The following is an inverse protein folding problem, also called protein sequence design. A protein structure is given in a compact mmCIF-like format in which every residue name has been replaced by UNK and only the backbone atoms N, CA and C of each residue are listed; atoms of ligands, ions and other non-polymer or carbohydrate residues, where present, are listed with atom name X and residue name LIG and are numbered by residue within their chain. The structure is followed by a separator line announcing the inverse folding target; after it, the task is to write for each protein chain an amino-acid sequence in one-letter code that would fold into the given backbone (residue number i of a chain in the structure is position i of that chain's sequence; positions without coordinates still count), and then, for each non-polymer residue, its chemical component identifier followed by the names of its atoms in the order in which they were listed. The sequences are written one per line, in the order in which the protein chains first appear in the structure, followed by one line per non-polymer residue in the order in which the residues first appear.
data_IF_575004121186
#
_entry.id   IF_575004121186
#
_cell.length_a   1.000
_cell.length_b   1.000
_cell.length_c   1.000
_cell.angle_alpha   90.00
_cell.angle_beta   90.00
_cell.angle_gamma   90.00
#
_symmetry.space_group_name_H-M   'P 1'
#
loop_
_entity.id
_entity.type
_entity.pdbx_description
1 polymer ?
#
# COMPACT_ATOMS: atom_id res chain seq x y z
N UNK A 1 -3.84 29.11 7.70
CA UNK A 1 -3.04 29.39 7.00
C UNK A 1 -1.61 28.80 7.44
N UNK A 2 -1.16 28.68 8.83
CA UNK A 2 0.01 28.40 9.36
C UNK A 2 0.48 27.31 9.61
N UNK A 3 -1.13 26.30 9.74
CA UNK A 3 -0.81 25.03 9.70
C UNK A 3 -0.59 23.93 9.07
N UNK A 4 -0.54 24.35 7.55
CA UNK A 4 -0.10 24.05 6.17
C UNK A 4 1.36 23.94 5.52
N UNK A 5 1.98 25.28 6.09
CA UNK A 5 3.17 25.27 6.18
C UNK A 5 4.07 24.54 7.08
N UNK A 6 3.81 24.44 8.06
CA UNK A 6 4.57 23.47 8.88
C UNK A 6 4.77 22.00 8.79
N UNK A 7 3.02 21.51 7.99
CA UNK A 7 3.19 20.28 7.31
C UNK A 7 4.11 20.40 6.35
N UNK A 8 4.47 20.89 5.81
CA UNK A 8 5.47 21.31 4.64
C UNK A 8 6.97 21.20 5.35
N UNK A 9 6.83 21.65 6.27
CA UNK A 9 8.60 21.78 6.78
C UNK A 9 8.81 20.50 7.21
N UNK A 10 8.13 19.50 8.01
CA UNK A 10 8.22 18.51 8.40
C UNK A 10 8.71 17.17 7.12
N UNK A 11 7.66 17.43 6.11
CA UNK A 11 7.84 17.07 5.19
C UNK A 11 9.05 16.63 3.93
N UNK A 12 9.72 18.14 4.13
CA UNK A 12 10.79 18.26 4.01
C UNK A 12 12.24 18.17 4.55
N UNK A 13 11.67 17.51 5.76
CA UNK A 13 12.89 17.54 6.65
C UNK A 13 12.89 16.17 6.75
N UNK A 14 12.03 15.03 6.43
CA UNK A 14 12.26 13.81 6.51
C UNK A 14 12.24 13.38 4.73
N UNK A 15 12.11 14.29 4.01
CA UNK A 15 12.82 13.94 2.43
C UNK A 15 14.57 14.05 2.80
N UNK A 16 14.75 14.69 3.34
CA UNK A 16 16.11 15.07 3.44
C UNK A 16 17.24 14.24 4.58
N UNK A 17 16.72 13.34 5.31
CA UNK A 17 17.07 12.51 5.61
C UNK A 17 16.50 11.26 5.06
N UNK A 18 17.70 10.86 4.09
CA UNK A 18 17.18 9.87 3.17
C UNK A 18 17.72 8.59 4.34
N UNK A 19 16.13 8.33 4.52
CA UNK A 19 16.22 7.17 5.22
C UNK A 19 16.63 6.18 4.03
N UNK A 20 17.70 5.39 4.10
CA UNK A 20 17.80 4.06 3.20
C UNK A 20 16.33 2.81 3.40
N UNK A 21 15.85 2.44 2.56
CA UNK A 21 14.80 1.39 2.88
C UNK A 21 15.82 0.34 3.72
N UNK A 22 14.97 -0.18 5.12
CA UNK A 22 15.20 -1.09 5.31
C UNK A 22 15.37 -2.29 4.68
N UNK A 23 16.75 -2.97 5.00
CA UNK A 23 16.74 -4.71 4.13
C UNK A 23 15.35 -5.93 5.29
N UNK A 24 14.66 -5.98 4.28
CA UNK A 24 13.56 -7.01 5.01
C UNK A 24 14.17 -7.92 5.53
N UNK A 25 15.37 -8.25 5.57
CA UNK A 25 15.90 -9.06 6.87
C UNK A 25 15.91 -8.74 8.39
N UNK A 26 16.72 -7.29 8.47
CA UNK A 26 16.43 -6.20 9.38
C UNK A 26 14.82 -6.14 10.08
N UNK A 27 13.84 -5.93 8.84
CA UNK A 27 12.93 -6.07 9.94
C UNK A 27 12.19 -6.91 9.92
N UNK A 28 12.34 -8.39 9.62
CA UNK A 28 12.37 -9.76 10.02
C UNK A 28 12.66 -10.03 11.40
N UNK A 29 13.94 -9.79 11.42
CA UNK A 29 14.32 -9.72 13.00
C UNK A 29 14.04 -9.25 13.91
N UNK A 30 13.52 -7.94 13.50
CA UNK A 30 13.06 -7.24 14.70
C UNK A 30 11.65 -7.03 14.92
N UNK A 31 10.65 -8.07 13.99
CA UNK A 31 9.69 -8.17 14.25
C UNK A 31 9.49 -9.70 15.24
N UNK A 32 10.36 -10.52 14.47
CA UNK A 32 10.69 -11.89 15.39
C UNK A 32 11.16 -11.51 16.60
N UNK A 33 12.09 -10.84 17.04
CA UNK A 33 12.60 -10.30 18.48
C UNK A 33 11.58 -9.70 19.26
N UNK A 34 10.39 -9.17 18.55
CA UNK A 34 9.46 -8.15 19.34
C UNK A 34 8.29 -9.60 19.79
N UNK A 35 7.85 -10.46 18.80
CA UNK A 35 7.33 -11.33 19.40
C UNK A 35 7.84 -12.59 20.30
N UNK A 36 8.96 -12.84 20.43
CA UNK A 36 9.91 -13.02 21.65
C UNK A 36 9.71 -12.35 22.99
N UNK A 37 10.24 -11.53 22.54
CA UNK A 37 10.04 -10.52 23.94
C UNK A 37 8.75 -10.85 25.12
N UNK A 38 7.52 -10.13 23.87
CA UNK A 38 6.18 -10.69 24.35
C UNK A 38 5.68 -12.19 24.89
N UNK A 39 6.83 -13.38 24.48
CA UNK A 39 6.57 -14.42 25.03
C UNK A 39 5.54 -15.68 24.00
N UNK A 40 5.92 -14.85 22.71
CA UNK A 40 5.54 -15.50 21.37
C UNK A 40 6.68 -16.22 20.39
N UNK A 41 6.05 -16.64 19.30
CA UNK A 41 6.51 -17.42 18.36
C UNK A 41 5.71 -17.47 16.88
N UNK A 42 6.93 -17.01 15.87
CA UNK A 42 6.05 -16.23 14.50
C UNK A 42 7.42 -17.36 13.76
N UNK A 43 6.95 -18.07 12.91
CA UNK A 43 8.04 -18.28 11.35
C UNK A 43 8.18 -16.88 10.79
N UNK A 44 9.63 -17.18 10.17
CA UNK A 44 10.33 -16.41 9.66
C UNK A 44 9.63 -15.97 7.95
N UNK A 45 9.05 -17.20 7.45
CA UNK A 45 8.19 -16.82 6.42
C UNK A 45 7.04 -16.25 6.75
N UNK A 46 6.19 -16.60 7.31
CA UNK A 46 4.93 -15.46 7.77
C UNK A 46 5.97 -14.17 8.08
N UNK A 47 6.55 -13.99 8.67
CA UNK A 47 6.95 -12.66 8.28
C UNK A 47 7.23 -11.86 6.96
N UNK A 48 8.46 -12.79 6.54
CA UNK A 48 8.41 -12.34 4.97
C UNK A 48 7.68 -12.00 4.34
N UNK A 49 6.14 -12.72 4.16
CA UNK A 49 5.21 -12.47 3.46
C UNK A 49 4.19 -11.11 4.16
N UNK A 50 4.43 -11.00 5.66
CA UNK A 50 3.88 -9.21 5.81
C UNK A 50 4.81 -8.27 4.87
N UNK A 51 5.99 -8.25 5.42
CA UNK A 51 6.94 -7.49 4.56
C UNK A 51 6.53 -7.31 3.14
N UNK A 52 6.40 -8.64 2.23
CA UNK A 52 6.15 -8.47 0.87
C UNK A 52 4.71 -7.69 0.65
N UNK A 53 3.80 -7.72 1.62
CA UNK A 53 2.40 -7.40 1.40
C UNK A 53 2.03 -5.84 1.61
N UNK A 54 2.99 -5.34 2.61
CA UNK A 54 2.98 -3.85 2.95
C UNK A 54 4.37 -3.56 2.45
N UNK A 55 4.83 -4.25 1.26
CA UNK A 55 5.90 -3.57 1.07
C UNK A 55 7.12 -3.18 2.05
N UNK A 56 7.45 -3.64 2.88
CA UNK A 56 8.40 -2.88 4.18
C UNK A 56 7.89 -1.39 4.72
N UNK A 57 6.64 -1.23 4.44
CA UNK A 57 6.11 -0.38 5.34
C UNK A 57 5.66 -0.61 6.78
N UNK A 58 6.77 0.05 7.36
CA UNK A 58 6.69 0.12 8.74
C UNK A 58 5.81 0.24 9.60
N UNK A 59 4.90 1.44 9.04
CA UNK A 59 3.74 1.63 10.25
C UNK A 59 2.68 0.83 9.87
N UNK A 60 2.23 0.17 9.20
CA UNK A 60 1.64 -1.09 8.44
C UNK A 60 2.21 -2.47 9.08
N UNK A 61 3.55 -2.34 9.22
CA UNK A 61 3.74 -3.94 9.63
C UNK A 61 3.71 -3.18 11.28
N UNK A 62 4.18 -2.39 12.18
CA UNK A 62 3.67 -2.55 13.58
C UNK A 62 2.44 -2.89 13.79
N UNK A 63 1.40 -1.87 13.14
CA UNK A 63 -0.10 -2.21 13.45
C UNK A 63 -0.76 -3.41 13.00
N UNK A 64 -0.38 -4.42 11.83
CA UNK A 64 -0.25 -5.14 11.84
C UNK A 64 -0.03 -6.17 12.58
N UNK A 65 1.33 -6.33 13.12
CA UNK A 65 2.11 -6.97 13.97
C UNK A 65 1.54 -6.83 15.64
N UNK A 66 1.11 -5.31 15.59
CA UNK A 66 0.45 -5.84 17.36
C UNK A 66 -1.10 -6.55 17.27
N UNK A 67 -2.03 -6.54 15.93
CA UNK A 67 -3.23 -6.70 15.76
C UNK A 67 -2.73 -8.35 16.42
N UNK A 68 -1.57 -8.87 15.22
CA UNK A 68 -1.27 -10.84 15.58
C UNK A 68 -1.09 -10.79 17.03
N UNK A 69 -0.17 -9.99 17.78
CA UNK A 69 -0.18 -10.16 19.04
C UNK A 69 -1.31 -10.14 20.08
N UNK A 70 -2.01 -9.11 20.08
CA UNK A 70 -3.22 -9.61 20.93
C UNK A 70 -4.14 -10.10 20.60
N UNK A 71 -3.99 -11.35 19.48
CA UNK A 71 -4.86 -12.77 19.05
C UNK A 71 -4.03 -13.44 19.49
N UNK A 72 -2.95 -13.57 19.79
CA UNK A 72 -1.71 -14.60 20.12
C UNK A 72 -1.79 -14.83 21.27
N UNK A 73 -1.64 -15.86 22.05
CA UNK A 73 -1.27 -16.58 23.59
C UNK A 73 0.46 -17.22 23.57
N UNK A 74 0.63 -17.23 22.10
CA UNK A 74 1.65 -17.76 21.99
C UNK A 74 2.50 -18.41 20.79
N UNK A 75 1.74 -19.19 19.96
CA UNK A 75 2.08 -19.28 18.73
C UNK A 75 1.32 -18.44 17.58
N UNK A 76 2.14 -17.45 16.72
CA UNK A 76 1.28 -17.01 15.40
C UNK A 76 1.71 -17.76 14.54
N UNK A 77 0.63 -18.03 14.10
CA UNK A 77 0.23 -19.01 12.93
C UNK A 77 -0.49 -18.36 11.22
N UNK A 78 -0.50 -19.08 10.28
CA UNK A 78 -1.38 -18.00 9.28
C UNK A 78 -2.53 -18.04 9.43
N UNK A 79 -3.16 -18.56 10.55
CA UNK A 79 -4.60 -18.07 10.45
C UNK A 79 -4.94 -16.99 11.27
N UNK A 80 -3.58 -16.54 12.37
CA UNK A 80 -3.47 -15.51 13.04
C UNK A 80 -3.73 -14.10 11.88
N UNK A 81 -2.23 -14.48 11.44
CA UNK A 81 -2.43 -13.11 9.97
C UNK A 81 -3.54 -13.14 9.24
N UNK A 82 -3.84 -14.15 8.92
CA UNK A 82 -5.42 -13.55 8.03
C UNK A 82 -6.80 -13.15 8.88
N UNK A 83 -6.33 -13.56 10.55
CA UNK A 83 -7.61 -12.50 10.80
C UNK A 83 -6.90 -11.14 11.30
N UNK A 84 -6.20 -11.21 11.28
CA UNK A 84 -5.35 -9.56 11.68
C UNK A 84 -5.15 -8.66 10.31
N UNK A 85 -5.05 -9.47 9.36
CA UNK A 85 -5.19 -9.01 7.57
C UNK A 85 -6.85 -8.56 7.53
N UNK A 86 -7.92 -9.04 7.69
CA UNK A 86 -9.24 -8.81 7.62
C UNK A 86 -9.67 -7.67 8.86
N UNK A 87 -9.02 -7.55 9.80
CA UNK A 87 -9.41 -6.67 11.20
C UNK A 87 -8.46 -5.44 10.65
N UNK A 88 -7.06 -5.05 10.40
CA UNK A 88 -6.74 -3.95 9.65
C UNK A 88 -7.72 -3.54 8.25
N UNK A 89 -7.55 -4.21 7.55
CA UNK A 89 -8.51 -3.78 6.54
C UNK A 89 -9.50 -3.38 6.77
N UNK A 90 -10.65 -3.96 7.93
CA UNK A 90 -11.65 -2.77 8.49
C UNK A 90 -11.52 -2.14 9.02
N UNK A 91 -10.60 -1.51 9.53
CA UNK A 91 -10.24 -0.21 10.13
C UNK A 91 -10.04 0.34 9.16
N UNK A 92 -9.39 0.49 8.19
CA UNK A 92 -9.27 1.07 7.02
C UNK A 92 -10.47 1.35 5.74
N UNK A 93 -11.02 0.32 5.93
CA UNK A 93 -11.99 0.40 4.43
C UNK A 93 -12.87 1.27 4.28
N UNK A 94 -13.07 2.49 5.63
CA UNK A 94 -14.02 3.58 5.33
C UNK A 94 -13.15 4.42 4.77
N UNK A 95 -11.84 4.35 5.12
CA UNK A 95 -10.96 5.52 3.86
C UNK A 95 -11.05 5.05 2.26
N UNK A 96 -10.81 3.68 2.14
CA UNK A 96 -10.43 3.36 1.10
C UNK A 96 -11.62 3.43 0.48
N UNK A 97 -13.07 3.15 0.70
CA UNK A 97 -14.13 3.82 0.22
C UNK A 97 -14.43 5.23 0.03
N UNK A 98 -13.53 5.99 0.77
CA UNK A 98 -14.12 7.77 0.34
C UNK A 98 -12.68 7.70 -0.69
N UNK A 99 -11.75 7.03 -0.79
CA UNK A 99 -10.80 7.07 -1.82
C UNK A 99 -11.49 7.01 -2.75
N UNK A 100 -12.37 5.68 -3.34
CA UNK A 100 -13.00 5.12 -4.53
C UNK A 100 -13.66 5.60 -5.26
N UNK A 101 -14.63 6.33 -3.97
CA UNK A 101 -15.67 7.26 -4.33
C UNK A 101 -15.47 8.73 -4.92
N UNK A 102 -13.90 9.32 -4.56
CA UNK A 102 -13.46 10.17 -4.76
C UNK A 102 -13.01 10.38 -6.68
N UNK A 103 -13.07 8.87 -7.16
CA UNK A 103 -12.48 8.82 -8.46
C UNK A 103 -13.59 8.81 -9.18
N UNK A 104 -13.21 9.61 -10.61
CA UNK A 104 -14.00 9.79 -11.82
C UNK A 104 -14.21 8.25 -12.20
N UNK A 105 -14.94 8.17 -13.31
CA UNK A 105 -14.97 6.94 -13.85
C UNK A 105 -13.58 5.96 -14.86
N UNK A 106 -12.51 7.43 -15.44
CA UNK A 106 -11.90 7.00 -15.74
C UNK A 106 -10.61 6.99 -14.85
N UNK A 107 -10.95 7.30 -14.08
CA UNK A 107 -9.67 7.29 -12.51
C UNK A 107 -9.59 5.90 -12.38
N UNK A 108 -11.06 5.57 -11.87
CA UNK A 108 -11.11 4.10 -11.32
C UNK A 108 -10.67 3.40 -12.75
N UNK A 109 -11.04 3.27 -13.58
CA UNK A 109 -10.63 2.71 -15.09
C UNK A 109 -9.42 2.40 -15.18
N UNK A 110 -8.57 3.42 -15.02
CA UNK A 110 -6.92 3.29 -15.06
C UNK A 110 -6.35 2.87 -14.17
N UNK A 111 -6.89 2.78 -12.93
CA UNK A 111 -6.23 2.57 -11.22
C UNK A 111 -6.59 0.94 -11.96
N UNK A 112 -7.80 0.12 -12.04
CA UNK A 112 -8.06 -1.29 -12.47
C UNK A 112 -7.19 -1.70 -13.47
N UNK A 113 -6.54 -0.82 -14.73
CA UNK A 113 -5.63 -0.88 -15.57
C UNK A 113 -4.23 -1.30 -14.55
N UNK A 114 -4.06 -0.48 -13.70
CA UNK A 114 -2.41 -0.30 -12.67
C UNK A 114 -2.33 -1.59 -12.15
N UNK A 115 -3.40 -2.02 -11.30
CA UNK A 115 -3.86 -3.54 -10.91
C UNK A 115 -3.70 -4.55 -11.65
N UNK A 116 -3.96 -4.94 -12.76
CA UNK A 116 -4.07 -6.03 -13.86
C UNK A 116 -3.04 -5.98 -14.67
N UNK A 117 -1.78 -4.89 -14.20
CA UNK A 117 -0.12 -5.05 -14.40
C UNK A 117 0.12 -4.23 -15.73
N UNK A 118 -0.89 -3.53 -16.54
CA UNK A 118 -0.61 -3.16 -17.53
C UNK A 118 0.42 -1.87 -17.31
N UNK A 119 0.98 -1.91 -18.30
CA UNK A 119 2.39 -0.85 -18.72
C UNK A 119 2.13 0.16 -19.69
N UNK A 120 1.51 -0.83 -20.87
CA UNK A 120 1.55 0.46 -22.31
C UNK A 120 0.39 0.92 -22.06
N UNK A 121 -0.31 1.98 -21.54
CA UNK A 121 -1.30 2.69 -21.12
C UNK A 121 -1.60 3.13 -22.67
N UNK A 122 -0.89 3.52 -23.49
CA UNK A 122 -1.61 4.36 -24.36
C UNK A 122 -1.93 3.17 -25.74
N UNK A 123 -1.66 2.19 -25.81
CA UNK A 123 -1.86 1.15 -26.59
C UNK A 123 -3.44 1.06 -27.00
N UNK A 124 -3.95 0.99 -28.19
CA UNK A 124 -4.90 0.82 -28.53
C UNK A 124 -6.18 -0.07 -27.83
N UNK A 125 -5.52 -1.33 -27.61
CA UNK A 125 -6.38 -2.44 -27.37
C UNK A 125 -6.69 -1.88 -25.60
N UNK A 126 -5.60 -1.46 -25.23
CA UNK A 126 -5.67 -1.25 -23.46
C UNK A 126 -6.67 -0.04 -23.54
N UNK A 127 -6.57 1.52 -24.34
CA UNK A 127 -7.38 2.28 -24.27
C UNK A 127 -9.05 1.92 -24.13
N UNK A 128 -9.40 0.95 -25.12
CA UNK A 128 -10.89 0.08 -25.44
C UNK A 128 -11.13 -0.42 -24.34
N UNK A 129 -10.30 -1.74 -24.14
CA UNK A 129 -10.51 -2.35 -22.55
C UNK A 129 -11.23 -1.69 -21.83
N UNK A 130 -10.03 -0.61 -21.23
CA UNK A 130 -10.39 -0.18 -19.92
C UNK A 130 -11.17 1.29 -19.95
N UNK A 131 -11.99 0.90 -21.72
CA UNK A 131 -12.68 3.04 -21.74
C UNK A 131 -11.69 4.20 -21.32
N UNK A 132 -10.61 3.80 -21.33
CA UNK A 132 -9.90 5.21 -20.94
C UNK A 132 -9.77 6.64 -21.99
N UNK A 133 -10.54 6.09 -23.37
CA UNK A 133 -10.92 7.59 -24.17
C UNK A 133 -9.80 7.80 -25.53
N UNK A 134 -8.67 8.02 -25.09
CA UNK A 134 -7.93 8.44 -26.02
C UNK A 134 -6.16 8.31 -24.87
N UNK A 135 -5.40 8.16 -25.77
CA UNK A 135 -3.78 8.34 -25.02
C UNK A 135 -3.60 9.60 -24.63
N UNK A 136 -4.58 10.75 -24.56
CA UNK A 136 -3.91 12.04 -24.22
C UNK A 136 -4.60 11.96 -23.49
N UNK A 137 -5.75 11.35 -22.58
CA UNK A 137 -6.60 11.64 -21.43
C UNK A 137 -6.08 10.42 -20.67
N UNK A 138 -5.42 9.37 -20.94
CA UNK A 138 -4.70 8.31 -20.05
C UNK A 138 -3.48 9.12 -19.32
N UNK A 139 -2.82 10.40 -20.27
CA UNK A 139 -1.96 10.98 -19.40
C UNK A 139 -2.44 12.17 -18.33
N UNK A 140 -3.54 12.84 -18.76
CA UNK A 140 -4.41 13.45 -17.98
C UNK A 140 -4.71 12.99 -16.26
N UNK A 141 -5.03 11.59 -16.67
CA UNK A 141 -5.85 10.71 -15.45
C UNK A 141 -4.54 10.27 -14.92
N UNK A 142 -3.52 9.71 -15.23
CA UNK A 142 -2.25 9.28 -14.54
C UNK A 142 -2.01 10.70 -13.40
N UNK A 143 -1.70 12.01 -14.82
CA UNK A 143 -1.58 13.35 -13.91
C UNK A 143 -2.67 13.59 -12.36
N UNK A 144 -3.82 13.26 -12.84
CA UNK A 144 -4.89 13.40 -11.76
C UNK A 144 -4.82 12.26 -10.37
N UNK A 145 -4.42 11.38 -10.61
CA UNK A 145 -4.13 10.18 -9.70
C UNK A 145 -3.33 10.24 -8.58
N UNK A 146 -2.19 10.87 -9.46
CA UNK A 146 -0.72 11.40 -9.52
C UNK A 146 -1.22 12.94 -7.79
N UNK A 147 -1.85 13.16 -8.74
CA UNK A 147 -2.28 14.95 -7.96
C UNK A 147 -3.04 14.42 -6.26
N UNK A 148 -3.64 13.52 -6.28
CA UNK A 148 -4.64 12.87 -5.42
C UNK A 148 -3.54 11.97 -4.33
N UNK A 149 -2.56 11.87 -5.07
CA UNK A 149 -1.39 10.98 -3.77
C UNK A 149 -2.15 9.36 -4.10
N UNK A 150 -2.95 8.69 -5.12
CA UNK A 150 -3.12 7.45 -5.08
C UNK A 150 -2.25 6.42 -6.50
N UNK A 151 -1.30 7.06 -6.60
CA UNK A 151 -0.26 6.86 -7.59
C UNK A 151 0.58 7.38 -7.20
N UNK A 152 2.02 6.56 -7.51
CA UNK A 152 3.47 7.43 -7.77
C UNK A 152 3.89 6.77 -9.06
N UNK A 153 5.34 7.07 -9.47
CA UNK A 153 6.22 6.33 -10.45
C UNK A 153 7.21 6.03 -10.03
N UNK A 154 7.55 4.39 -10.22
CA UNK A 154 9.08 3.88 -9.80
C UNK A 154 9.99 4.84 -10.78
N UNK A 155 11.28 3.92 -10.58
CA UNK A 155 12.46 4.58 -11.29
C UNK A 155 12.27 4.37 -13.00
N UNK A 156 11.41 3.79 -13.42
CA UNK A 156 11.01 2.88 -14.84
C UNK A 156 10.02 4.22 -15.35
N UNK A 157 9.32 4.83 -14.59
CA UNK A 157 8.08 5.58 -14.93
C UNK A 157 6.85 4.94 -14.84
N UNK A 158 7.21 3.80 -14.57
CA UNK A 158 5.32 3.17 -14.18
C UNK A 158 4.96 3.58 -13.48
N UNK A 159 3.16 3.80 -13.13
CA UNK A 159 2.32 3.95 -12.17
C UNK A 159 2.96 2.78 -11.21
N UNK A 160 2.66 3.22 -9.63
CA UNK A 160 2.73 2.20 -8.82
C UNK A 160 1.32 3.16 -7.54
N UNK A 161 0.24 2.34 -7.36
CA UNK A 161 -0.31 2.90 -5.82
C UNK A 161 0.51 2.84 -4.93
N UNK A 162 0.28 4.00 -3.97
CA UNK A 162 1.06 4.47 -2.96
C UNK A 162 0.71 3.62 -1.92
N UNK A 163 -0.27 3.37 -1.51
CA UNK A 163 -0.76 2.58 -0.15
C UNK A 163 -1.02 1.18 -0.88
N UNK A 164 -0.36 -0.09 -0.12
CA UNK A 164 -0.04 -0.93 -0.42
C UNK A 164 -1.43 -1.97 0.16
N UNK A 165 -1.98 -1.48 1.24
CA UNK A 165 -3.48 -2.31 2.13
C UNK A 165 -4.14 -1.64 1.23
N UNK A 166 -4.30 -0.54 0.42
CA UNK A 166 -5.51 0.03 -0.26
C UNK A 166 -5.25 -0.98 -1.22
N UNK A 167 -4.27 -1.16 -1.81
CA UNK A 167 -3.68 -1.97 -3.51
C UNK A 167 -4.63 -3.12 -3.10
N UNK A 168 -3.93 -3.87 -1.78
CA UNK A 168 -4.44 -5.39 -1.74
C UNK A 168 -6.06 -5.30 -1.69
N UNK A 169 -6.54 -4.35 -1.02
CA UNK A 169 -8.36 -4.33 -1.12
C UNK A 169 -8.70 -4.19 -2.41
N UNK A 170 -8.57 -3.10 -2.97
CA UNK A 170 -8.86 -2.53 -4.21
C UNK A 170 -9.01 -4.17 -5.68
N UNK A 171 -7.71 -5.43 -5.51
CA UNK A 171 -7.83 -6.22 -6.19
C UNK A 171 -8.35 -7.42 -5.69
N UNK A 172 -8.96 -7.22 -4.39
CA UNK A 172 -10.28 -8.21 -4.10
C UNK A 172 -11.84 -7.48 -3.89
N UNK A 173 -11.88 -6.30 -4.61
CA UNK A 173 -13.03 -5.63 -4.10
C UNK A 173 -13.95 -5.79 -5.51
N UNK A 174 -13.05 -5.54 -6.55
CA UNK A 174 -13.18 -5.64 -8.09
C UNK A 174 -12.52 -6.01 -8.85
#
# INVERSE_FOLDING_TARGET
KYIFEEKKYFYRLVEKIGMSPVDDREIIEYIVKGFMVSGKVIERDLVLGACKLFRGDMWYLNHFTSICDTMSRGYINEGILMDALRTIISIHEPRFYAIVNDLTDHQLSLLLAILDGVTRFSASEVIERYRLNSSANVRRVKDALKKKEVITFNEKDEPVIIDPLFEYWVSNHF
#
